data_IF_746748479531
#
_entry.id   IF_746748479531
#
_cell.length_a   1.000
_cell.length_b   1.000
_cell.length_c   1.000
_cell.angle_alpha   90.00
_cell.angle_beta   90.00
_cell.angle_gamma   90.00
#
_symmetry.space_group_name_H-M   'P 1'
#
loop_
_entity.id
_entity.type
_entity.pdbx_description
1 polymer ?
#
# COMPACT_ATOMS: atom_id res chain seq x y z
N UNK A 1 8.60 23.08 6.24
CA UNK A 1 7.62 22.63 5.12
C UNK A 1 8.82 21.71 4.60
N UNK A 2 8.07 19.99 5.06
CA UNK A 2 8.72 19.24 4.48
C UNK A 2 9.05 19.38 2.59
N UNK A 3 10.08 18.70 2.07
CA UNK A 3 10.25 18.87 0.74
C UNK A 3 9.11 17.43 -0.16
N UNK A 4 8.71 18.42 -0.87
CA UNK A 4 7.96 17.00 -1.60
C UNK A 4 9.16 15.85 -2.16
N UNK A 5 10.39 15.96 -2.05
CA UNK A 5 11.09 15.10 -2.56
C UNK A 5 11.43 13.58 -1.19
N UNK A 6 11.21 14.56 0.16
CA UNK A 6 11.41 13.62 1.53
C UNK A 6 10.21 12.68 1.30
N UNK A 7 9.03 13.36 1.10
CA UNK A 7 7.56 12.27 0.90
C UNK A 7 7.20 11.38 -0.29
N UNK A 8 8.45 11.78 -1.58
CA UNK A 8 8.24 10.99 -2.12
C UNK A 8 9.54 9.77 -1.58
N UNK A 9 10.17 10.00 -1.51
CA UNK A 9 11.13 8.93 -0.97
C UNK A 9 10.70 8.05 0.47
N UNK A 10 9.75 8.63 1.05
CA UNK A 10 9.13 8.02 1.79
C UNK A 10 7.94 6.77 1.35
N UNK A 11 7.61 7.23 0.35
CA UNK A 11 6.51 6.58 -0.40
C UNK A 11 7.04 5.36 -1.22
N UNK A 12 8.23 5.39 -1.88
CA UNK A 12 9.40 4.85 -2.25
C UNK A 12 9.97 3.62 -1.55
N UNK A 13 10.11 3.95 -0.38
CA UNK A 13 10.31 3.12 0.83
C UNK A 13 9.02 2.29 1.19
N UNK A 14 8.02 2.38 1.20
CA UNK A 14 6.45 2.07 1.27
C UNK A 14 6.45 1.03 0.26
N UNK A 15 6.95 1.27 -1.10
CA UNK A 15 6.46 0.66 -2.16
C UNK A 15 7.62 -0.70 -2.07
N UNK A 16 8.53 -0.19 -1.65
CA UNK A 16 9.82 -0.98 -2.05
C UNK A 16 9.28 -2.21 -0.70
N UNK A 17 8.86 -2.00 0.36
CA UNK A 17 8.57 -2.94 1.40
C UNK A 17 7.24 -3.80 0.82
N UNK A 18 6.35 -3.20 0.50
CA UNK A 18 5.42 -3.75 -0.02
C UNK A 18 5.51 -4.86 -1.17
N UNK A 19 6.23 -4.64 -2.42
CA UNK A 19 7.30 -5.56 -3.13
C UNK A 19 7.54 -6.61 -2.44
N UNK A 20 8.72 -5.95 -2.01
CA UNK A 20 9.63 -7.06 -0.96
C UNK A 20 9.22 -8.27 0.10
N UNK A 21 7.61 -7.96 0.42
CA UNK A 21 6.90 -9.04 1.28
C UNK A 21 5.28 -9.46 0.59
N UNK A 22 5.44 -8.82 -0.68
CA UNK A 22 4.12 -9.01 -1.56
C UNK A 22 3.72 -11.42 -1.16
N UNK A 23 5.09 -12.05 -1.47
CA UNK A 23 4.60 -13.21 -0.97
C UNK A 23 3.78 -13.69 0.32
N UNK A 24 4.32 -12.77 1.09
CA UNK A 24 3.38 -13.09 2.53
C UNK A 24 2.01 -12.39 2.71
N UNK A 25 2.37 -11.35 2.27
CA UNK A 25 1.27 -10.50 2.09
C UNK A 25 -0.04 -11.11 1.41
N UNK A 26 -0.10 -11.88 0.03
CA UNK A 26 -0.87 -12.29 -0.61
C UNK A 26 -1.66 -13.69 0.21
N UNK A 27 -0.51 -14.06 1.18
CA UNK A 27 -1.23 -15.20 1.94
C UNK A 27 -2.21 -14.82 2.97
N UNK A 28 -1.85 -13.50 3.12
CA UNK A 28 -2.60 -12.78 4.50
C UNK A 28 -3.89 -12.23 3.99
N UNK A 29 -3.90 -11.47 3.15
CA UNK A 29 -4.81 -10.28 2.56
C UNK A 29 -5.20 -11.37 1.08
N UNK A 30 -5.39 -12.06 0.91
CA UNK A 30 -5.98 -12.75 -0.11
C UNK A 30 -7.10 -11.77 -0.85
N UNK A 31 -7.08 -11.63 -2.13
CA UNK A 31 -8.03 -10.76 -2.84
C UNK A 31 -8.00 -9.32 -2.53
N UNK A 32 -6.91 -8.40 -1.44
CA UNK A 32 -7.71 -7.17 -1.12
C UNK A 32 -6.59 -6.16 -1.58
N UNK A 33 -6.88 -4.89 -1.49
CA UNK A 33 -5.89 -3.69 -1.42
C UNK A 33 -5.20 -3.84 -0.02
N UNK A 34 -4.53 -3.34 0.14
CA UNK A 34 -3.24 -2.73 1.34
C UNK A 34 -2.77 -1.85 1.48
N UNK A 35 -2.66 -0.93 2.36
CA UNK A 35 -1.86 -0.07 2.70
C UNK A 35 -0.85 -0.05 3.54
N UNK A 36 0.23 0.63 3.17
CA UNK A 36 1.41 0.44 3.90
C UNK A 36 2.34 1.85 4.28
N UNK A 37 2.46 2.18 5.36
CA UNK A 37 2.74 3.27 6.07
C UNK A 37 3.94 3.03 6.73
N UNK A 38 5.12 3.73 6.53
CA UNK A 38 6.19 3.04 7.62
C UNK A 38 6.47 1.77 7.70
N UNK A 39 6.98 1.10 6.41
CA UNK A 39 7.16 -0.79 6.35
C UNK A 39 6.24 -1.20 7.29
N UNK A 40 5.03 -1.21 7.50
CA UNK A 40 3.97 -1.47 8.33
C UNK A 40 2.71 -1.41 7.45
N UNK A 41 1.65 -2.82 7.27
CA UNK A 41 0.55 -2.53 7.15
C UNK A 41 -0.37 -1.90 8.07
N UNK A 42 -0.95 -0.86 7.44
CA UNK A 42 -2.07 0.12 8.34
C UNK A 42 -3.34 0.25 8.33
N UNK A 43 -3.78 -0.16 6.90
CA UNK A 43 -5.27 -1.10 6.85
C UNK A 43 -5.52 -1.55 5.49
N UNK A 44 -6.45 -2.45 5.09
CA UNK A 44 -6.85 -3.07 3.79
C UNK A 44 -7.98 -3.56 3.36
N UNK A 45 -8.67 -3.47 2.55
CA UNK A 45 -10.15 -3.82 1.88
C UNK A 45 -10.05 -4.67 0.74
N UNK A 46 -11.29 -5.19 0.63
CA UNK A 46 -11.42 -5.76 -1.09
C UNK A 46 -12.22 -4.76 -1.55
N UNK A 47 -12.19 -3.59 -1.04
CA UNK A 47 -12.98 -2.27 -2.11
C UNK A 47 -11.87 -0.74 -2.08
N UNK A 48 -11.14 -0.96 -3.02
CA UNK A 48 -10.24 0.33 -2.89
C UNK A 48 -11.27 1.75 -2.47
N UNK A 49 -12.34 2.07 -2.82
CA UNK A 49 -12.78 3.28 -2.48
C UNK A 49 -13.32 3.49 -1.14
N UNK A 50 -13.30 2.10 -0.29
CA UNK A 50 -13.41 2.40 1.13
C UNK A 50 -12.26 2.24 1.92
N UNK A 51 -11.36 1.82 1.03
CA UNK A 51 -9.68 1.88 1.82
C UNK A 51 -9.35 3.23 1.51
N UNK A 52 -9.71 3.67 0.84
CA UNK A 52 -9.27 5.08 0.75
C UNK A 52 -10.02 6.51 1.08
N UNK A 53 -11.20 5.87 1.60
CA UNK A 53 -11.84 6.70 2.27
C UNK A 53 -11.66 6.94 3.84
N UNK A 54 -11.15 5.20 4.65
CA UNK A 54 -10.87 5.13 5.50
C UNK A 54 -9.35 6.33 5.77
N UNK A 55 -8.14 5.76 4.88
CA UNK A 55 -6.77 6.41 4.69
C UNK A 55 -7.04 7.41 4.78
N UNK A 56 -7.55 8.51 4.21
CA UNK A 56 -7.99 10.04 3.99
C UNK A 56 -8.34 10.47 5.45
N UNK A 57 -8.92 9.95 6.28
CA UNK A 57 -10.16 10.21 7.45
C UNK A 57 -8.74 10.31 8.25
N UNK A 58 -8.01 9.07 8.53
CA UNK A 58 -7.03 8.95 9.70
C UNK A 58 -5.60 8.90 9.21
N UNK A 59 -4.91 9.42 8.27
CA UNK A 59 -3.94 10.19 7.55
C UNK A 59 -3.89 11.00 6.83
N UNK A 60 -4.45 11.89 7.33
CA UNK A 60 -4.54 13.47 6.85
C UNK A 60 -3.52 13.99 6.69
N UNK A 61 -2.16 13.89 7.41
CA UNK A 61 -1.03 14.43 7.09
C UNK A 61 -0.02 13.73 6.54
N UNK A 62 -0.19 12.26 6.72
CA UNK A 62 0.98 11.06 6.19
C UNK A 62 0.06 10.35 4.78
N UNK A 63 -0.87 10.70 4.26
CA UNK A 63 -1.98 10.07 2.85
C UNK A 63 -0.87 10.13 2.18
N UNK A 64 -0.17 11.10 1.62
CA UNK A 64 0.48 10.97 0.43
C UNK A 64 2.01 9.91 0.26
N UNK A 65 2.07 9.76 1.67
CA UNK A 65 3.86 8.40 1.61
C UNK A 65 2.83 7.18 1.54
N UNK A 66 1.74 6.91 2.18
CA UNK A 66 1.17 5.73 1.90
C UNK A 66 1.09 4.94 0.55
N UNK A 67 2.03 3.92 0.35
CA UNK A 67 2.02 2.90 -0.37
C UNK A 67 0.42 1.70 -0.62
N UNK A 68 -0.04 1.58 -1.87
CA UNK A 68 -1.70 1.25 -1.75
C UNK A 68 -1.00 0.06 -2.89
N UNK A 69 -1.30 -1.31 -2.67
CA UNK A 69 -1.73 -2.05 -4.29
C UNK A 69 -2.04 -3.32 -3.45
N UNK A 70 -2.56 -4.29 -4.58
CA UNK A 70 -3.75 -5.24 -4.68
C UNK A 70 -2.98 -6.56 -4.74
N UNK A 71 -2.51 -7.16 -3.86
CA UNK A 71 -2.36 -8.74 -3.80
C UNK A 71 -3.43 -9.39 -4.21
N UNK A 72 -3.22 -10.41 -4.73
CA UNK A 72 -3.81 -11.23 -5.42
C UNK A 72 -3.01 -12.83 -5.33
N UNK A 73 -4.10 -13.74 -4.97
CA UNK A 73 -3.37 -15.15 -4.83
C UNK A 73 -3.40 -15.54 -6.21
N UNK A 74 -3.98 -15.04 -7.84
CA UNK A 74 -4.10 -15.67 -9.15
C UNK A 74 -2.86 -15.17 -9.22
N UNK A 75 -2.36 -16.19 -10.02
CA UNK A 75 -0.80 -15.58 -10.60
C UNK A 75 -1.06 -15.19 -11.90
N UNK A 76 -0.76 -14.36 -11.85
CA UNK A 76 -1.30 -13.25 -13.04
C UNK A 76 -0.29 -13.71 -13.96
N UNK A 77 -0.43 -14.48 -15.14
CA UNK A 77 0.61 -14.46 -16.20
C UNK A 77 0.61 -12.74 -16.67
N UNK A 78 1.66 -12.61 -16.56
CA UNK A 78 2.73 -11.32 -17.25
C UNK A 78 2.78 -11.80 -18.59
N UNK A 79 1.67 -10.61 -19.17
CA UNK A 79 2.55 -10.98 -20.69
C UNK A 79 3.07 -9.64 -20.96
N UNK A 80 4.49 -10.19 -21.53
CA UNK A 80 5.18 -9.26 -22.42
C UNK A 80 4.99 -9.06 -23.11
#
# INVERSE_FOLDING_TARGET
MESVVAMLSRFEENAKWLSSHYEELKKRFKDEWIAVLNKTVVDHDRELDRLVKRLRKKYLEAYNEIAVDYVTAKEIELIL
#
